data_IF_272938107001
#
_entry.id   IF_272938107001
#
_cell.length_a   1.000
_cell.length_b   1.000
_cell.length_c   1.000
_cell.angle_alpha   90.00
_cell.angle_beta   90.00
_cell.angle_gamma   90.00
#
_symmetry.space_group_name_H-M   'P 1'
#
loop_
_entity.id
_entity.type
_entity.pdbx_description
1 polymer ?
#
# COMPACT_ATOMS: atom_id res chain seq x y z
N UNK A 1 -3.97 5.44 7.13
CA UNK A 1 -4.91 7.13 6.80
C UNK A 1 -6.39 5.91 5.96
N UNK A 2 -6.27 5.01 5.53
CA UNK A 2 -7.51 4.40 5.05
C UNK A 2 -8.11 4.04 6.04
N UNK A 3 -7.69 3.61 7.00
CA UNK A 3 -8.17 2.75 8.65
C UNK A 3 -9.03 3.76 9.15
N UNK A 4 -9.11 5.07 8.81
CA UNK A 4 -9.64 6.43 9.91
C UNK A 4 -10.47 6.86 9.35
N UNK A 5 -10.86 6.46 7.98
CA UNK A 5 -12.09 6.99 7.42
C UNK A 5 -12.42 8.79 6.81
N UNK A 6 -11.53 9.54 6.90
CA UNK A 6 -11.04 11.02 7.58
C UNK A 6 -10.67 11.23 6.30
N UNK A 7 -11.08 10.99 5.27
CA UNK A 7 -10.59 11.77 4.24
C UNK A 7 -11.80 12.20 3.35
N UNK A 8 -11.34 13.68 2.61
CA UNK A 8 -12.23 14.38 2.08
C UNK A 8 -12.07 13.98 0.48
N UNK A 9 -13.18 13.21 -0.07
CA UNK A 9 -13.50 12.66 -1.54
C UNK A 9 -14.08 13.85 -2.14
N UNK A 10 -13.96 13.63 -3.44
CA UNK A 10 -15.07 14.44 -4.23
C UNK A 10 -16.38 14.48 -3.64
N UNK A 11 -16.92 13.59 -3.51
CA UNK A 11 -18.59 13.07 -2.66
C UNK A 11 -18.91 14.07 -1.55
N UNK A 12 -18.19 14.26 -0.36
CA UNK A 12 -18.02 15.19 0.72
C UNK A 12 -18.16 16.75 -0.15
N UNK A 13 -17.06 16.95 -1.08
CA UNK A 13 -17.00 18.02 -1.67
C UNK A 13 -18.26 18.87 -2.26
N UNK A 14 -19.35 17.78 -3.02
CA UNK A 14 -20.27 17.91 -3.64
C UNK A 14 -21.25 18.13 -3.05
N UNK A 15 -21.54 17.64 -1.91
CA UNK A 15 -22.26 17.65 -0.42
C UNK A 15 -22.20 19.31 0.19
N UNK A 16 -20.99 19.37 0.02
CA UNK A 16 -21.10 21.26 0.57
C UNK A 16 -20.95 21.98 -0.64
N UNK A 17 -21.57 21.68 -1.87
CA UNK A 17 -21.66 22.58 -2.80
C UNK A 17 -20.19 23.35 -3.25
N UNK A 18 -19.27 22.83 -3.20
CA UNK A 18 -17.81 23.15 -3.76
C UNK A 18 -17.21 22.86 -5.10
N UNK A 19 -18.23 21.74 -5.37
CA UNK A 19 -17.71 20.68 -7.25
C UNK A 19 -18.88 20.43 -7.68
N UNK A 20 -18.89 20.78 -9.11
CA UNK A 20 -20.31 19.62 -9.64
C UNK A 20 -20.11 18.46 -10.11
N UNK A 21 -18.78 18.07 -9.92
CA UNK A 21 -18.25 17.28 -10.48
C UNK A 21 -17.34 16.18 -9.68
N UNK A 22 -18.13 14.68 -9.41
CA UNK A 22 -18.08 13.98 -8.26
C UNK A 22 -17.37 12.28 -8.99
N UNK A 23 -17.21 12.57 -10.30
CA UNK A 23 -16.37 11.44 -10.69
C UNK A 23 -15.15 10.85 -10.08
N UNK A 24 -15.00 9.97 -9.95
CA UNK A 24 -13.60 9.45 -9.76
C UNK A 24 -12.22 9.97 -10.61
N UNK A 25 -11.48 10.63 -10.24
CA UNK A 25 -10.03 10.98 -10.80
C UNK A 25 -9.29 9.90 -11.13
N UNK A 26 -9.32 8.60 -10.96
CA UNK A 26 -8.50 8.02 -10.63
C UNK A 26 -9.09 7.03 -12.30
N UNK A 27 -10.45 6.41 -12.11
CA UNK A 27 -10.80 5.84 -13.18
C UNK A 27 -11.99 6.68 -14.26
N UNK A 28 -12.72 7.69 -14.33
CA UNK A 28 -13.79 8.90 -14.59
C UNK A 28 -14.85 8.12 -14.86
N UNK A 29 -15.51 6.85 -14.09
CA UNK A 29 -16.68 6.02 -14.36
C UNK A 29 -17.25 6.21 -13.05
N UNK A 30 -16.84 6.07 -12.11
CA UNK A 30 -18.12 6.02 -11.19
C UNK A 30 -17.89 7.59 -10.01
N UNK A 31 -18.60 7.54 -9.22
CA UNK A 31 -18.28 8.87 -7.84
C UNK A 31 -17.07 8.43 -7.33
N UNK A 32 -16.27 9.53 -6.89
CA UNK A 32 -15.52 8.85 -6.06
C UNK A 32 -16.11 9.28 -4.20
N UNK A 33 -16.21 7.73 -3.54
CA UNK A 33 -15.73 7.67 -1.94
C UNK A 33 -15.22 7.19 -1.96
N UNK A 34 -15.10 7.31 -0.77
CA UNK A 34 -13.77 6.55 0.29
C UNK A 34 -13.05 4.93 -0.66
N UNK A 35 -14.71 4.10 -0.37
CA UNK A 35 -14.82 2.62 -0.55
C UNK A 35 -14.39 2.42 -2.40
N UNK A 36 -14.59 3.26 -3.15
CA UNK A 36 -14.44 3.40 -4.59
C UNK A 36 -12.77 3.70 -4.93
N UNK A 37 -12.30 5.01 -4.22
CA UNK A 37 -11.12 5.81 -4.57
C UNK A 37 -10.32 4.50 -4.15
N UNK A 38 -10.52 3.84 -2.95
CA UNK A 38 -8.89 2.74 -2.20
C UNK A 38 -9.67 1.40 -3.04
N UNK A 39 -10.38 1.10 -3.01
CA UNK A 39 -10.86 -0.49 -3.05
C UNK A 39 -11.66 -0.86 -4.76
N UNK A 40 -12.65 -0.40 -4.50
CA UNK A 40 -14.05 -0.43 -6.28
C UNK A 40 -13.49 -0.10 -7.11
N UNK A 41 -12.64 1.11 -7.24
CA UNK A 41 -11.73 1.57 -8.41
C UNK A 41 -10.94 0.83 -9.20
N UNK A 42 -11.50 0.56 -10.50
CA UNK A 42 -10.08 -0.50 -11.56
C UNK A 42 -8.57 -0.50 -11.28
N UNK A 43 -8.77 0.99 -11.18
CA UNK A 43 -7.28 1.37 -11.38
C UNK A 43 -6.31 1.17 -9.80
N UNK A 44 -7.16 1.34 -8.61
CA UNK A 44 -6.78 0.61 -7.40
C UNK A 44 -6.57 -0.93 -6.52
N UNK A 45 -8.24 -1.31 -7.68
CA UNK A 45 -8.78 -2.15 -7.09
C UNK A 45 -7.37 -3.70 -8.00
N UNK A 46 -6.69 -2.87 -9.00
CA UNK A 46 -6.09 -4.16 -9.82
C UNK A 46 -4.83 -4.06 -8.96
N UNK A 47 -4.09 -2.36 -8.37
CA UNK A 47 -2.98 -2.19 -7.26
C UNK A 47 -2.95 -3.36 -6.61
N UNK A 48 -3.84 -3.19 -5.64
CA UNK A 48 -4.34 -4.21 -4.71
C UNK A 48 -4.02 -5.55 -4.83
N UNK A 49 -4.60 -5.70 -5.59
CA UNK A 49 -4.88 -7.53 -6.48
C UNK A 49 -3.33 -7.92 -6.72
N UNK A 50 -2.47 -6.91 -7.37
CA UNK A 50 -0.63 -7.30 -7.30
C UNK A 50 -0.34 -7.27 -6.48
N UNK A 51 -0.60 -6.27 -5.43
CA UNK A 51 0.40 -6.22 -4.35
C UNK A 51 -0.17 -7.79 -3.39
N UNK A 52 -1.53 -7.91 -3.18
CA UNK A 52 -1.96 -9.24 -2.62
C UNK A 52 -1.23 -10.73 -3.42
N UNK A 53 -1.22 -10.41 -4.21
CA UNK A 53 -0.55 -11.44 -4.88
C UNK A 53 0.97 -11.55 -4.73
N UNK A 54 1.78 -10.63 -5.04
CA UNK A 54 3.29 -10.55 -4.43
C UNK A 54 3.80 -10.88 -2.88
N UNK A 55 2.97 -10.90 -2.05
CA UNK A 55 2.85 -11.48 -0.87
C UNK A 55 2.14 -12.81 -0.67
N UNK A 56 2.00 -13.52 -1.64
CA UNK A 56 1.28 -14.80 -1.36
C UNK A 56 -0.27 -15.16 -0.75
N UNK A 57 -1.29 -13.80 -1.08
CA UNK A 57 -2.68 -13.70 -0.42
C UNK A 57 -3.52 -14.00 -1.27
N UNK A 58 -3.88 -15.12 -1.61
CA UNK A 58 -4.62 -15.54 -2.61
C UNK A 58 -6.34 -15.10 -2.47
N UNK A 59 -6.84 -13.52 -2.54
CA UNK A 59 -8.44 -13.14 -2.58
C UNK A 59 -8.28 -12.44 -3.35
N UNK A 60 -9.59 -12.19 -3.40
CA UNK A 60 -10.32 -10.65 -4.40
C UNK A 60 -10.30 -9.64 -3.44
N UNK A 61 -10.36 -8.51 -3.91
CA UNK A 61 -10.28 -7.46 -3.58
C UNK A 61 -11.75 -6.84 -3.13
N UNK A 62 -11.96 -6.74 -2.08
CA UNK A 62 -13.71 -6.43 -1.63
C UNK A 62 -13.80 -5.15 -1.13
N UNK A 63 -14.91 -4.79 -0.52
CA UNK A 63 -15.25 -2.96 -0.45
C UNK A 63 -14.23 -3.02 0.90
N UNK A 64 -14.36 -1.64 1.42
CA UNK A 64 -13.54 -1.32 2.51
C UNK A 64 -13.83 -2.08 4.17
N UNK A 65 -15.14 -1.95 4.41
CA UNK A 65 -15.30 -2.83 5.62
C UNK A 65 -14.77 -4.59 5.23
N UNK A 66 -14.79 -4.96 4.16
CA UNK A 66 -14.60 -6.24 3.95
C UNK A 66 -13.03 -6.59 3.99
N UNK A 67 -12.16 -5.63 3.67
CA UNK A 67 -10.57 -5.40 3.76
C UNK A 67 -10.35 -5.00 5.03
N UNK A 68 -10.83 -4.29 5.50
CA UNK A 68 -10.46 -3.53 7.00
C UNK A 68 -10.75 -5.18 8.05
N UNK A 69 -11.72 -5.65 7.72
CA UNK A 69 -12.60 -6.72 8.55
C UNK A 69 -11.26 -8.25 8.17
N UNK A 70 -10.84 -8.44 6.91
CA UNK A 70 -10.12 -9.25 6.67
C UNK A 70 -8.25 -8.63 7.30
N UNK A 71 -8.12 -7.54 7.29
CA UNK A 71 -7.47 -6.78 8.14
C UNK A 71 -6.76 -7.53 9.47
N UNK A 72 -8.16 -7.01 10.13
CA UNK A 72 -8.10 -6.94 11.59
C UNK A 72 -7.83 -8.66 11.95
N UNK A 73 -8.71 -9.85 11.10
CA UNK A 73 -8.78 -11.01 11.48
C UNK A 73 -7.39 -11.84 11.08
N UNK A 74 -6.74 -11.67 9.77
CA UNK A 74 -5.53 -12.23 9.11
C UNK A 74 -4.35 -11.32 9.54
N UNK A 75 -4.06 -10.18 10.10
CA UNK A 75 -2.85 -9.32 10.72
C UNK A 75 -2.58 -9.32 11.84
N UNK A 76 -2.86 -9.88 12.91
CA UNK A 76 -2.93 -9.81 14.29
C UNK A 76 -1.62 -10.38 14.82
N UNK A 77 -1.02 -11.57 13.81
CA UNK A 77 0.61 -11.93 14.34
C UNK A 77 1.39 -11.16 14.13
N UNK A 78 2.81 -10.83 15.44
CA UNK A 78 4.03 -10.32 15.32
C UNK A 78 5.11 -11.12 14.46
N UNK A 79 4.43 -11.44 13.01
CA UNK A 79 5.81 -12.02 12.39
C UNK A 79 6.43 -10.82 11.08
N UNK A 80 7.19 -11.31 10.56
CA UNK A 80 7.87 -10.66 9.52
C UNK A 80 6.72 -10.08 8.03
N UNK A 81 6.49 -11.09 7.72
CA UNK A 81 5.26 -10.97 6.82
C UNK A 81 4.09 -10.63 7.06
N UNK A 82 3.43 -10.59 8.15
CA UNK A 82 2.45 -9.90 8.65
C UNK A 82 2.63 -7.85 8.72
N UNK A 83 4.37 -7.96 9.32
CA UNK A 83 4.53 -6.54 9.42
C UNK A 83 5.01 -5.53 7.94
N UNK A 84 5.32 -6.34 7.20
CA UNK A 84 5.49 -6.57 5.42
C UNK A 84 4.33 -6.12 4.76
N UNK A 85 2.90 -6.73 5.00
CA UNK A 85 1.88 -6.94 4.55
C UNK A 85 1.05 -5.49 5.01
N UNK A 86 1.62 -5.27 6.29
CA UNK A 86 0.36 -3.66 6.98
C UNK A 86 1.13 -2.60 6.13
N UNK A 87 2.82 -2.61 5.93
CA UNK A 87 3.75 -1.76 5.70
C UNK A 87 2.92 -1.45 4.11
N UNK A 88 3.00 -2.32 2.92
CA UNK A 88 2.83 -2.26 2.24
C UNK A 88 1.14 -1.92 1.99
N UNK A 89 0.38 -2.03 2.79
CA UNK A 89 -1.08 -1.61 2.59
C UNK A 89 -1.13 0.17 3.09
N UNK A 90 -0.75 0.05 4.58
CA UNK A 90 -0.21 1.59 4.81
C UNK A 90 0.61 2.43 3.53
N UNK A 91 1.75 2.25 2.77
CA UNK A 91 2.06 2.91 1.85
C UNK A 91 1.33 3.13 0.84
N UNK A 92 0.88 1.56 0.02
CA UNK A 92 -0.05 2.01 -1.13
C UNK A 92 -1.06 2.73 -0.96
N UNK A 93 -2.07 3.22 0.09
CA UNK A 93 -3.00 3.85 0.05
C UNK A 93 -2.48 4.69 -0.13
N UNK A 94 -1.43 5.33 1.00
CA UNK A 94 -0.97 6.59 0.53
C UNK A 94 -0.80 7.41 -0.84
N UNK A 95 -0.08 6.31 -1.54
CA UNK A 95 0.29 6.31 -3.08
C UNK A 95 -0.29 6.69 -4.12
N UNK A 96 -1.96 5.95 -3.41
CA UNK A 96 -2.94 6.23 -4.48
C UNK A 96 -3.54 7.42 -3.87
N UNK A 97 -3.78 7.82 -2.49
CA UNK A 97 -4.48 9.44 -2.50
C UNK A 97 -3.29 10.44 -2.65
N UNK A 98 -1.67 10.19 -2.73
CA UNK A 98 -1.00 11.52 -3.62
C UNK A 98 -1.13 11.22 -5.23
N UNK A 99 -1.66 10.53 -5.65
CA UNK A 99 -1.93 10.23 -7.03
C UNK A 99 -3.12 10.99 -7.18
N UNK A 100 -4.04 10.69 -6.62
CA UNK A 100 -5.50 11.55 -6.20
C UNK A 100 -5.08 12.88 -6.61
N UNK A 101 -4.38 13.02 -5.75
CA UNK A 101 -4.39 14.72 -5.35
C UNK A 101 -3.59 15.53 -6.67
N UNK A 102 -2.38 14.51 -6.87
CA UNK A 102 -1.89 14.97 -8.17
C UNK A 102 -2.61 15.41 -9.10
N UNK A 103 -3.05 14.39 -9.78
CA UNK A 103 -4.62 14.63 -10.48
C UNK A 103 -5.11 15.47 -10.24
N UNK A 104 -6.18 15.97 -9.26
CA UNK A 104 -6.91 16.99 -9.36
C UNK A 104 -6.18 18.15 -9.42
N UNK A 105 -4.95 18.36 -8.90
CA UNK A 105 -4.06 19.63 -8.18
C UNK A 105 -3.01 20.26 -9.65
N UNK A 106 -2.29 18.96 -9.83
CA UNK A 106 -1.14 19.33 -10.55
C UNK A 106 -1.17 18.95 -12.10
N UNK A 107 -2.13 17.90 -12.07
CA UNK A 107 -2.80 17.32 -13.80
C UNK A 107 -1.79 16.26 -14.11
N UNK A 108 -0.54 15.61 -13.19
CA UNK A 108 0.30 15.11 -13.31
C UNK A 108 -0.53 13.40 -13.14
N UNK A 109 -0.23 12.71 -14.02
CA UNK A 109 -1.00 11.29 -13.87
C UNK A 109 0.44 10.16 -14.00
N UNK A 110 0.29 9.14 -13.43
CA UNK A 110 1.20 7.98 -13.03
C UNK A 110 0.47 6.87 -13.39
N UNK A 111 1.19 6.15 -13.89
CA UNK A 111 0.90 4.43 -13.84
C UNK A 111 0.49 3.76 -12.76
N UNK A 112 0.00 2.63 -12.88
CA UNK A 112 -0.04 1.36 -12.05
C UNK A 112 1.40 1.14 -11.46
N UNK A 113 2.15 0.57 -12.07
CA UNK A 113 3.14 0.24 -12.33
C UNK A 113 4.68 1.37 -11.51
N UNK A 114 4.10 2.68 -11.77
CA UNK A 114 5.25 3.59 -11.00
C UNK A 114 4.82 3.66 -10.17
N UNK A 115 3.45 4.06 -9.39
CA UNK A 115 3.24 3.88 -8.06
C UNK A 115 3.54 2.81 -6.83
N UNK A 116 3.36 1.84 -7.68
CA UNK A 116 3.69 0.07 -7.24
C UNK A 116 4.66 0.16 -6.82
N UNK A 117 5.83 0.56 -7.74
CA UNK A 117 7.16 0.68 -7.56
C UNK A 117 7.81 1.91 -6.47
N UNK A 118 6.62 2.66 -6.55
CA UNK A 118 7.25 4.00 -4.95
C UNK A 118 6.66 3.18 -4.16
N UNK A 119 5.29 2.57 -3.92
CA UNK A 119 4.87 1.73 -2.53
C UNK A 119 6.57 0.72 -1.97
N UNK A 120 6.55 -0.09 -3.14
CA UNK A 120 7.84 -1.33 -3.13
C UNK A 120 9.10 -0.44 -2.20
N UNK A 121 9.69 0.53 -3.41
CA UNK A 121 10.62 1.13 -2.44
C UNK A 121 10.54 1.84 -1.05
N UNK A 122 9.55 2.63 -0.67
CA UNK A 122 9.39 2.94 0.42
C UNK A 122 9.38 2.04 1.21
N UNK A 123 8.51 0.75 1.28
CA UNK A 123 8.63 -0.37 2.27
C UNK A 123 10.10 -1.24 1.92
N UNK A 124 10.91 -1.04 1.11
CA UNK A 124 12.77 -2.01 0.98
C UNK A 124 12.86 -1.09 1.80
N UNK A 125 13.13 0.33 1.85
CA UNK A 125 14.01 1.35 2.63
C UNK A 125 13.32 1.11 3.93
N UNK A 126 12.05 1.31 4.15
CA UNK A 126 11.77 0.72 5.78
C UNK A 126 11.85 -0.72 6.38
N UNK A 127 11.99 -1.56 5.71
CA UNK A 127 12.80 -2.98 6.29
C UNK A 127 13.96 -2.78 6.50
N UNK A 128 14.81 -2.33 5.97
CA UNK A 128 16.32 -1.94 5.98
C UNK A 128 16.49 -1.41 7.54
N UNK A 129 15.95 -1.36 8.30
CA UNK A 129 16.30 -1.07 9.88
C UNK A 129 15.87 -2.62 10.18
N UNK A 130 14.92 -3.48 9.93
CA UNK A 130 14.86 -5.11 10.65
C UNK A 130 16.49 -5.84 10.32
N UNK A 131 16.99 -6.67 11.21
CA UNK A 131 17.86 -7.20 11.39
C UNK A 131 17.41 -8.54 12.43
N UNK A 132 18.30 -10.23 11.79
CA UNK A 132 17.78 -11.02 12.87
C UNK A 132 16.77 -11.49 12.52
N UNK A 133 16.15 -11.06 11.32
CA UNK A 133 14.52 -12.09 10.86
C UNK A 133 15.09 -13.77 10.84
N UNK A 134 13.62 -14.54 10.96
CA UNK A 134 14.36 -15.83 11.00
C UNK A 134 14.26 -16.15 9.63
N UNK A 135 15.08 -16.80 8.64
CA UNK A 135 15.46 -17.16 7.44
C UNK A 135 14.54 -18.20 6.89
N UNK A 136 13.58 -18.32 7.02
CA UNK A 136 12.83 -19.71 6.52
C UNK A 136 12.35 -19.09 5.03
N UNK A 137 11.98 -19.94 4.66
CA UNK A 137 11.93 -20.35 2.98
C UNK A 137 10.34 -18.74 2.86
N UNK A 138 9.21 -19.46 3.82
CA UNK A 138 8.50 -18.10 3.69
C UNK A 138 8.77 -16.92 3.62
N UNK A 139 9.92 -16.31 4.23
CA UNK A 139 10.59 -14.58 4.92
C UNK A 139 11.75 -14.89 3.57
N UNK A 140 12.33 -15.17 3.14
CA UNK A 140 13.19 -15.36 2.06
C UNK A 140 12.45 -15.39 0.63
N UNK A 141 11.81 -16.23 0.26
CA UNK A 141 10.50 -15.56 -1.18
C UNK A 141 9.96 -14.50 -1.05
N UNK A 142 9.44 -14.08 -0.30
CA UNK A 142 8.77 -12.80 0.38
C UNK A 142 9.77 -11.88 0.03
N UNK A 143 11.30 -11.85 0.49
CA UNK A 143 12.14 -10.54 0.22
C UNK A 143 12.65 -10.70 -1.11
N UNK A 144 12.25 -12.15 -1.99
CA UNK A 144 12.29 -12.15 -3.63
C UNK A 144 11.32 -11.49 -4.25
N UNK A 145 10.09 -12.00 -3.78
CA UNK A 145 8.82 -11.53 -4.46
C UNK A 145 8.97 -10.10 -4.50
N UNK A 146 9.40 -9.43 -3.28
CA UNK A 146 9.08 -8.13 -3.30
C UNK A 146 10.56 -7.26 -3.45
N UNK A 147 11.65 -7.37 -3.88
CA UNK A 147 12.49 -7.03 -3.75
C UNK A 147 13.27 -6.70 -2.87
N UNK A 148 13.34 -6.73 -1.65
CA UNK A 148 13.87 -6.04 0.10
C UNK A 148 15.07 -7.04 -0.07
N UNK A 149 15.89 -6.10 1.18
CA UNK A 149 17.25 -6.63 0.90
C UNK A 149 17.62 -7.95 1.80
N UNK A 150 18.40 -8.74 1.68
CA UNK A 150 18.16 -9.94 2.33
C UNK A 150 19.41 -9.20 3.41
N UNK A 151 19.51 -8.12 3.59
CA UNK A 151 20.27 -7.59 5.27
C UNK A 151 19.17 -8.08 6.03
N UNK A 152 17.95 -8.45 6.16
CA UNK A 152 17.41 -8.04 7.10
C UNK A 152 17.03 -9.50 7.96
N UNK A 153 18.46 -10.69 7.31
CA UNK A 153 18.53 -11.81 7.77
C UNK A 153 19.68 -11.48 8.82
N UNK A 154 20.49 -10.64 8.67
CA UNK A 154 21.67 -10.52 8.85
C UNK A 154 21.75 -10.14 10.69
N UNK A 155 22.49 -9.94 11.42
CA UNK A 155 22.91 -9.03 12.63
C UNK A 155 23.50 -7.56 11.71
N UNK A 156 22.91 -6.39 12.53
CA UNK A 156 23.64 -5.35 12.71
C UNK A 156 25.32 -5.50 12.56
N UNK A 157 25.94 -4.94 11.42
CA UNK A 157 27.47 -4.83 11.57
C UNK A 157 27.54 -4.07 12.85
N UNK A 158 28.33 -4.33 13.77
CA UNK A 158 28.94 -3.49 14.82
C UNK A 158 29.68 -2.18 14.88
N UNK A 159 29.69 -1.28 15.21
CA UNK A 159 29.59 -0.08 14.53
C UNK A 159 31.34 0.37 14.93
N UNK A 160 32.05 -0.41 15.07
CA UNK A 160 33.53 -0.47 15.22
C UNK A 160 34.30 -1.13 13.74
N UNK A 161 33.99 -1.66 12.59
CA UNK A 161 34.60 -2.12 11.35
C UNK A 161 34.89 -1.06 10.43
N UNK A 162 35.15 0.42 10.97
CA UNK A 162 35.95 1.15 10.19
C UNK A 162 37.18 1.74 10.87
N UNK A 163 38.28 0.76 10.30
CA UNK A 163 39.70 1.55 11.10
C UNK A 163 41.04 0.31 10.89
N UNK A 164 41.51 0.04 10.31
CA UNK A 164 42.32 -1.14 9.72
C UNK A 164 43.01 -0.51 8.20
#
# INVERSE_FOLDING_TARGET
MICKNALYTKSKLREWGMISDDSCVLCGLQTETIDHLFFLCGFSNSLWGKILQMVSIYKTVGSYDQEIFWFLNHLSAKNFKTSIVKMLFSATGYHIWIERNNRVFIGKRQSQGQILNSALTEVSLASMVWRNVNRSYENWDLCLSLGLSEAVFHPSLPAGARGG
#
